data_IF_120510303745
#
_entry.id   IF_120510303745
#
_cell.length_a   1.000
_cell.length_b   1.000
_cell.length_c   1.000
_cell.angle_alpha   90.00
_cell.angle_beta   90.00
_cell.angle_gamma   90.00
#
_symmetry.space_group_name_H-M   'P 1'
#
loop_
_entity.id
_entity.type
_entity.pdbx_description
1 polymer ?
#
# COMPACT_ATOMS: atom_id res chain seq x y z
N UNK A 1 14.25 -8.05 -14.28
CA UNK A 1 13.02 -8.84 -14.23
C UNK A 1 12.54 -9.27 -15.69
N UNK A 2 11.95 -10.58 -15.66
CA UNK A 2 11.77 -10.74 -17.67
C UNK A 2 10.17 -11.55 -17.53
N UNK A 3 9.25 -10.99 -17.02
CA UNK A 3 8.38 -11.18 -16.65
C UNK A 3 7.57 -9.61 -17.33
N UNK A 4 6.55 -10.09 -18.10
CA UNK A 4 5.44 -8.88 -18.91
C UNK A 4 4.77 -8.50 -17.37
N UNK A 5 4.31 -6.78 -17.18
CA UNK A 5 3.59 -6.33 -16.50
C UNK A 5 3.61 -6.54 -14.81
N UNK A 6 4.94 -6.97 -14.73
CA UNK A 6 5.67 -6.79 -13.40
C UNK A 6 6.22 -4.86 -13.21
N UNK A 7 5.68 -4.52 -12.04
CA UNK A 7 6.12 -3.14 -11.97
C UNK A 7 7.57 -3.08 -11.36
N UNK A 8 8.66 -2.19 -11.76
CA UNK A 8 9.76 -1.71 -11.38
C UNK A 8 9.41 -1.16 -9.99
N UNK A 9 10.40 -1.86 -8.97
CA UNK A 9 10.16 -1.19 -7.27
C UNK A 9 11.72 -0.17 -7.55
N UNK A 10 12.01 0.42 -6.32
CA UNK A 10 13.08 1.20 -6.05
C UNK A 10 14.44 0.31 -6.55
N UNK A 11 14.75 -0.91 -6.20
CA UNK A 11 15.52 -1.81 -6.70
C UNK A 11 15.90 -1.48 -8.35
N UNK A 12 14.84 -1.55 -8.76
CA UNK A 12 15.09 -1.60 -10.77
C UNK A 12 15.79 -0.19 -10.72
N UNK A 13 14.79 1.10 -10.35
CA UNK A 13 15.15 2.63 -10.36
C UNK A 13 16.99 3.07 -9.64
N UNK A 14 17.72 2.23 -8.84
CA UNK A 14 18.86 1.94 -8.53
C UNK A 14 19.97 1.58 -9.32
N UNK A 15 19.23 0.50 -9.39
CA UNK A 15 20.43 -0.34 -10.65
C UNK A 15 19.99 0.03 -12.27
N UNK A 16 19.05 0.80 -12.17
CA UNK A 16 18.65 2.18 -13.75
C UNK A 16 20.26 3.28 -13.76
N UNK A 17 20.23 3.91 -12.50
CA UNK A 17 21.25 4.77 -11.75
C UNK A 17 22.38 4.26 -12.40
N UNK A 18 22.57 2.93 -11.59
CA UNK A 18 24.29 2.80 -12.23
C UNK A 18 24.08 1.86 -13.59
N UNK A 19 23.06 1.89 -14.13
CA UNK A 19 23.38 1.39 -15.61
C UNK A 19 23.78 2.51 -16.42
N UNK A 20 23.12 3.66 -16.39
CA UNK A 20 22.92 4.96 -16.93
C UNK A 20 23.96 5.75 -16.31
N UNK A 21 24.68 5.34 -14.96
CA UNK A 21 25.70 6.63 -15.09
C UNK A 21 24.88 8.07 -14.60
N UNK A 22 23.95 7.96 -14.13
CA UNK A 22 23.14 9.32 -13.79
C UNK A 22 22.50 9.30 -12.54
N UNK A 23 22.15 10.42 -11.75
CA UNK A 23 21.15 10.39 -10.65
C UNK A 23 19.79 10.47 -11.48
N UNK A 24 18.56 9.41 -10.26
CA UNK A 24 17.50 9.71 -10.67
C UNK A 24 16.79 9.42 -9.66
N UNK A 25 16.03 10.90 -10.03
CA UNK A 25 15.24 11.50 -8.99
C UNK A 25 14.20 11.48 -9.11
N UNK A 26 12.98 11.03 -7.92
CA UNK A 26 11.47 10.50 -8.20
C UNK A 26 11.09 11.63 -6.90
N UNK A 27 9.77 12.58 -7.58
CA UNK A 27 9.01 13.10 -6.49
C UNK A 27 7.85 11.88 -6.09
N UNK A 28 8.14 12.24 -4.77
CA UNK A 28 7.04 11.43 -3.98
C UNK A 28 7.08 11.79 -2.96
N UNK A 29 5.57 12.38 -2.62
CA UNK A 29 4.89 13.11 -1.26
C UNK A 29 5.35 14.43 -0.66
N UNK A 30 5.53 15.06 -2.16
CA UNK A 30 6.08 16.53 -2.06
C UNK A 30 7.55 16.45 -1.55
N UNK A 31 8.18 15.34 -2.09
CA UNK A 31 9.58 15.37 -1.94
C UNK A 31 10.68 14.86 -3.09
N UNK A 32 11.89 15.48 -3.17
CA UNK A 32 12.77 14.58 -4.61
C UNK A 32 13.38 13.50 -3.39
N UNK A 33 13.40 12.10 -3.85
CA UNK A 33 14.52 10.75 -3.55
C UNK A 33 15.04 11.03 -4.65
N UNK A 34 16.58 10.95 -3.88
CA UNK A 34 17.65 11.01 -5.26
C UNK A 34 18.11 9.15 -5.36
N UNK A 35 18.26 8.54 -6.30
CA UNK A 35 18.83 7.13 -6.53
C UNK A 35 20.19 7.57 -7.97
N UNK A 36 21.27 7.56 -6.59
CA UNK A 36 22.50 7.19 -7.23
C UNK A 36 23.44 5.91 -7.27
N UNK A 37 24.43 6.21 -8.22
CA UNK A 37 25.15 5.02 -8.19
C UNK A 37 26.14 4.99 -7.51
N UNK A 38 26.68 6.57 -6.61
CA UNK A 38 27.90 6.44 -5.67
C UNK A 38 26.59 5.55 -4.25
N UNK A 39 25.58 5.30 -4.12
CA UNK A 39 25.11 4.19 -3.58
C UNK A 39 24.88 3.22 -3.26
N UNK A 40 25.58 2.48 -4.45
CA UNK A 40 26.28 1.46 -4.47
C UNK A 40 27.59 1.27 -5.12
N UNK A 41 28.48 1.97 -5.92
CA UNK A 41 30.09 1.68 -6.35
C UNK A 41 30.76 3.38 -5.82
N UNK A 42 31.65 3.22 -5.43
CA UNK A 42 32.15 4.57 -4.48
C UNK A 42 33.44 4.92 -5.76
N UNK A 43 32.84 4.25 -7.01
CA UNK A 43 33.53 4.93 -8.75
C UNK A 43 32.51 5.45 -9.20
N UNK A 44 32.12 6.27 -9.50
CA UNK A 44 31.09 7.22 -10.01
C UNK A 44 31.66 7.97 -11.11
N UNK A 45 31.93 8.40 -11.99
CA UNK A 45 32.07 9.98 -12.87
C UNK A 45 30.46 10.13 -12.96
N UNK A 46 29.80 10.67 -12.44
CA UNK A 46 28.11 10.98 -12.35
C UNK A 46 28.05 12.13 -12.99
N UNK A 47 27.06 12.08 -13.88
CA UNK A 47 27.14 13.03 -15.23
C UNK A 47 26.62 14.33 -14.53
N UNK A 48 26.46 15.44 -15.21
CA UNK A 48 26.08 16.42 -14.20
C UNK A 48 24.29 16.65 -14.55
N UNK A 49 24.28 15.77 -15.49
CA UNK A 49 22.84 15.51 -15.79
C UNK A 49 21.76 14.55 -14.71
N UNK A 50 21.00 14.56 -14.66
CA UNK A 50 19.93 13.79 -14.04
C UNK A 50 18.63 13.40 -14.28
N UNK A 51 17.79 12.42 -14.12
CA UNK A 51 16.37 12.02 -14.94
C UNK A 51 15.44 12.25 -14.09
N UNK A 52 14.54 12.47 -13.74
CA UNK A 52 13.25 13.25 -13.23
C UNK A 52 11.83 12.80 -13.51
N UNK A 53 11.47 11.93 -12.70
CA UNK A 53 10.36 11.03 -12.31
C UNK A 53 9.59 11.57 -11.57
N UNK A 54 8.07 11.77 -11.41
CA UNK A 54 6.99 11.62 -10.79
C UNK A 54 6.42 10.55 -10.56
N UNK A 55 6.17 10.07 -9.49
CA UNK A 55 5.66 8.92 -8.89
C UNK A 55 4.07 9.37 -8.60
N UNK A 56 3.00 9.17 -8.93
CA UNK A 56 2.28 8.87 -8.45
C UNK A 56 1.19 7.92 -8.36
N UNK A 57 1.21 7.71 -6.48
CA UNK A 57 1.61 6.53 -5.82
C UNK A 57 0.27 6.49 -5.61
N UNK A 58 -1.03 6.71 -5.96
CA UNK A 58 -2.62 6.14 -6.10
C UNK A 58 -2.38 5.53 -6.85
N UNK A 59 -2.36 5.25 -7.92
CA UNK A 59 -1.70 4.46 -8.99
C UNK A 59 -0.53 3.54 -9.72
N UNK A 60 0.60 3.61 -8.63
CA UNK A 60 1.40 3.22 -8.32
C UNK A 60 2.27 3.81 -10.26
N UNK A 61 2.09 5.12 -10.75
CA UNK A 61 2.24 5.21 -12.19
C UNK A 61 4.17 6.22 -12.02
N UNK A 62 4.85 5.86 -12.94
CA UNK A 62 5.86 6.91 -13.01
C UNK A 62 5.37 8.00 -14.10
N UNK A 63 5.94 8.88 -14.14
CA UNK A 63 5.70 10.47 -15.63
C UNK A 63 6.95 10.45 -15.52
N UNK A 64 7.30 11.12 -16.47
CA UNK A 64 8.79 11.65 -16.93
C UNK A 64 8.29 13.18 -16.48
N UNK A 65 9.54 13.57 -16.09
CA UNK A 65 9.19 15.04 -15.57
C UNK A 65 10.52 16.16 -16.73
N UNK A 66 10.25 16.49 -17.35
CA UNK A 66 10.71 17.42 -18.38
C UNK A 66 11.49 19.02 -17.89
N UNK A 67 10.76 19.31 -17.41
CA UNK A 67 11.16 20.69 -16.87
C UNK A 67 11.36 21.02 -14.67
N UNK A 68 12.32 21.43 -14.38
CA UNK A 68 12.18 21.39 -12.89
C UNK A 68 12.56 22.51 -12.30
N UNK A 69 11.43 23.55 -12.13
CA UNK A 69 11.91 25.09 -11.28
C UNK A 69 13.24 25.00 -10.51
N UNK A 70 13.93 25.52 -10.82
CA UNK A 70 15.27 25.57 -9.88
C UNK A 70 14.99 26.96 -8.99
N UNK A 71 14.77 26.33 -7.96
CA UNK A 71 14.85 27.56 -6.58
C UNK A 71 16.11 27.61 -6.18
N UNK A 72 16.84 28.25 -5.19
CA UNK A 72 18.28 28.67 -5.02
C UNK A 72 18.66 27.40 -4.54
N UNK A 73 20.14 27.49 -4.24
CA UNK A 73 20.66 25.90 -3.90
C UNK A 73 20.63 25.55 -2.55
N UNK A 74 19.86 25.87 -1.74
CA UNK A 74 20.04 26.22 -0.05
C UNK A 74 18.36 24.51 0.35
N UNK A 75 17.88 24.25 -0.53
CA UNK A 75 17.41 23.07 -0.28
C UNK A 75 17.61 21.48 -0.91
N UNK A 76 18.62 20.81 -1.23
CA UNK A 76 19.43 19.72 -1.65
C UNK A 76 19.64 18.79 -0.79
N UNK A 77 18.56 18.13 0.55
CA UNK A 77 19.10 17.52 1.30
C UNK A 77 19.41 16.15 0.54
N UNK A 78 20.61 15.91 0.34
CA UNK A 78 21.58 14.69 0.17
C UNK A 78 21.56 13.57 1.57
N UNK A 79 20.75 12.65 1.46
CA UNK A 79 20.69 11.38 2.35
C UNK A 79 22.14 10.88 1.75
N UNK A 80 22.98 10.38 1.87
CA UNK A 80 24.32 9.75 1.74
C UNK A 80 23.80 8.63 3.27
N UNK A 81 23.36 7.87 3.07
CA UNK A 81 23.88 6.45 3.81
C UNK A 81 24.75 5.87 3.85
N UNK A 82 25.51 6.54 4.72
CA UNK A 82 26.70 5.52 4.57
C UNK A 82 26.65 4.39 6.12
N UNK A 83 26.86 3.51 5.21
CA UNK A 83 27.18 1.91 6.29
C UNK A 83 28.48 1.99 6.59
N UNK A 84 28.81 2.48 7.82
CA UNK A 84 30.30 1.94 8.65
C UNK A 84 30.05 0.57 9.43
N UNK A 85 31.14 -0.30 8.41
CA UNK A 85 31.42 -1.87 9.65
C UNK A 85 32.05 -1.25 10.83
N UNK A 86 32.06 -1.30 12.03
CA UNK A 86 33.12 -1.28 12.90
C UNK A 86 32.63 -2.53 13.80
N UNK A 87 34.05 -3.23 13.16
CA UNK A 87 34.91 -4.29 14.19
C UNK A 87 35.42 -3.63 15.34
N UNK A 88 35.55 -4.57 16.31
CA UNK A 88 36.58 -4.07 17.30
C UNK A 88 36.04 -5.00 18.55
N UNK A 89 37.27 -5.58 19.41
CA UNK A 89 37.27 -6.58 19.83
C UNK A 89 36.86 -6.63 21.47
N UNK A 90 36.76 -7.72 22.12
CA UNK A 90 36.60 -7.54 23.73
C UNK A 90 38.05 -7.07 24.52
N UNK A 91 37.79 -6.82 25.31
CA UNK A 91 38.73 -6.85 26.81
C UNK A 91 38.43 -5.98 28.43
N UNK A 92 37.48 -6.34 29.09
CA UNK A 92 38.18 -6.06 30.17
C UNK A 92 38.59 -4.99 31.52
N UNK A 93 38.01 -4.89 31.67
CA UNK A 93 37.86 -5.22 33.54
C UNK A 93 37.54 -3.82 34.59
N UNK A 94 36.89 -3.92 35.61
CA UNK A 94 36.60 -3.64 36.93
C UNK A 94 35.91 -2.22 37.29
N UNK A 95 35.69 -1.75 38.14
CA UNK A 95 35.57 -0.83 39.52
C UNK A 95 34.63 0.43 39.27
N UNK A 96 33.29 -0.14 40.10
CA UNK A 96 32.85 0.71 41.40
C UNK A 96 33.00 2.39 41.68
N UNK A 97 32.30 3.16 41.57
CA UNK A 97 31.67 3.50 42.55
C UNK A 97 30.47 4.40 42.58
N UNK A 98 29.99 4.39 43.96
CA UNK A 98 28.84 4.83 43.95
C UNK A 98 28.67 6.15 44.84
N UNK A 99 28.66 7.14 44.02
CA UNK A 99 28.25 8.82 45.11
C UNK A 99 26.91 9.29 44.07
N UNK A 100 26.18 9.57 44.95
CA UNK A 100 25.02 10.51 44.81
C UNK A 100 25.37 11.87 45.45
N UNK A 101 25.66 12.53 44.20
CA UNK A 101 25.71 14.19 44.33
C UNK A 101 24.01 14.58 43.60
N UNK A 102 24.04 15.37 44.33
CA UNK A 102 23.10 17.24 44.44
C UNK A 102 22.46 16.84 43.17
N UNK A 103 20.79 17.24 43.28
CA UNK A 103 20.15 17.14 42.43
C UNK A 103 19.60 19.45 42.09
N UNK A 104 20.56 19.75 41.54
CA UNK A 104 20.23 20.99 40.81
C UNK A 104 21.57 21.44 40.16
N UNK A 105 21.88 21.16 38.93
CA UNK A 105 22.89 22.12 37.88
C UNK A 105 23.05 21.05 36.82
N UNK A 106 22.54 20.75 35.83
CA UNK A 106 22.32 20.44 34.54
C UNK A 106 21.26 21.17 33.63
N UNK A 107 21.32 22.21 33.71
CA UNK A 107 20.44 22.60 31.65
C UNK A 107 21.35 22.48 31.29
N UNK A 108 21.27 22.49 30.05
CA UNK A 108 22.47 22.28 28.79
C UNK A 108 22.78 20.99 28.53
N UNK A 109 22.05 20.26 28.12
CA UNK A 109 23.01 19.90 27.10
C UNK A 109 22.12 18.37 25.79
N UNK A 110 21.50 18.87 24.91
CA UNK A 110 20.75 18.32 24.03
C UNK A 110 19.78 19.00 23.11
N UNK A 111 20.82 20.00 22.39
CA UNK A 111 20.59 20.91 21.17
C UNK A 111 21.60 20.19 20.42
N UNK A 112 20.95 18.99 19.19
CA UNK A 112 21.60 19.49 18.02
C UNK A 112 20.94 18.39 17.55
N UNK A 113 19.58 18.55 16.95
CA UNK A 113 18.26 18.51 16.00
C UNK A 113 17.93 19.84 15.53
N UNK A 114 19.17 20.36 14.81
CA UNK A 114 18.75 21.63 14.14
C UNK A 114 18.20 21.64 13.23
N UNK A 115 16.43 22.03 13.35
CA UNK A 115 15.82 23.49 12.97
C UNK A 115 15.56 22.97 11.71
N UNK A 116 15.15 21.82 10.66
CA UNK A 116 14.57 22.56 9.88
C UNK A 116 12.71 22.81 9.68
N UNK A 117 12.76 23.92 9.63
CA UNK A 117 11.25 25.00 9.78
C UNK A 117 10.63 23.99 8.32
N UNK A 118 10.74 22.94 8.43
CA UNK A 118 9.29 22.13 7.02
C UNK A 118 8.32 22.00 7.64
N UNK A 119 6.87 22.54 6.69
CA UNK A 119 5.39 22.88 6.58
C UNK A 119 4.44 21.79 7.40
N UNK A 120 5.05 20.90 8.34
CA UNK A 120 4.37 19.95 9.30
C UNK A 120 4.49 20.90 11.31
N UNK A 121 4.73 21.81 11.42
CA UNK A 121 4.77 22.66 12.52
C UNK A 121 3.35 23.14 12.87
N UNK A 122 2.37 23.06 11.88
CA UNK A 122 0.59 24.03 11.79
C UNK A 122 0.25 22.59 11.75
N UNK A 123 0.48 21.48 11.76
CA UNK A 123 -0.65 19.76 11.79
C UNK A 123 -0.77 19.87 13.29
N UNK A 124 -2.36 19.78 13.84
CA UNK A 124 -2.85 19.50 14.63
C UNK A 124 -2.01 18.21 15.42
N UNK A 125 -2.17 17.67 16.62
CA UNK A 125 -1.81 16.18 16.83
C UNK A 125 -2.77 15.17 15.87
N UNK A 126 -3.90 15.61 16.17
CA UNK A 126 -4.73 14.19 15.02
C UNK A 126 -4.23 14.33 13.99
N UNK A 127 -4.01 15.03 12.91
CA UNK A 127 -3.29 14.92 11.68
C UNK A 127 -1.97 14.59 11.88
N UNK A 128 -1.25 14.58 12.53
CA UNK A 128 0.12 13.86 12.91
C UNK A 128 -0.68 12.86 12.97
N UNK A 129 -1.32 12.29 13.75
CA UNK A 129 -1.48 10.65 14.08
C UNK A 129 -2.26 10.04 12.70
N UNK A 130 -3.32 10.75 11.81
CA UNK A 130 -3.81 10.36 10.66
C UNK A 130 -2.84 10.27 9.47
N UNK A 131 -1.46 10.98 9.10
CA UNK A 131 -0.58 11.29 8.34
C UNK A 131 0.27 9.42 9.19
N UNK A 132 0.60 9.75 10.27
CA UNK A 132 0.82 8.33 10.62
C UNK A 132 0.59 7.20 10.63
N UNK A 133 -1.12 6.78 10.82
CA UNK A 133 -2.05 5.70 10.71
C UNK A 133 -1.99 5.48 9.04
N UNK A 134 -1.28 6.21 8.22
CA UNK A 134 -1.23 6.27 6.49
C UNK A 134 0.16 5.32 6.05
N UNK A 135 0.70 5.65 6.66
CA UNK A 135 2.07 5.68 6.31
C UNK A 135 2.92 4.69 7.18
N UNK A 136 2.43 4.70 8.60
CA UNK A 136 3.39 4.22 8.95
C UNK A 136 2.33 2.12 9.46
N UNK A 137 2.79 1.26 8.72
CA UNK A 137 1.70 0.03 9.11
C UNK A 137 1.63 -0.89 10.53
N UNK A 138 3.22 -0.23 11.49
CA UNK A 138 2.97 -1.25 12.36
C UNK A 138 2.43 -0.46 13.37
N UNK A 139 2.43 1.12 13.36
CA UNK A 139 1.12 1.93 13.83
C UNK A 139 0.42 1.11 13.64
N UNK A 140 0.15 1.63 12.52
CA UNK A 140 -1.95 1.54 12.18
C UNK A 140 -1.74 -0.15 12.67
N UNK A 141 -0.92 -1.43 12.56
CA UNK A 141 -1.30 -2.43 13.03
C UNK A 141 -1.79 -2.97 14.77
N UNK A 142 -0.76 -2.05 15.74
CA UNK A 142 -0.85 -1.96 16.79
C UNK A 142 -2.16 -1.21 17.60
N UNK A 143 -2.44 0.21 16.87
CA UNK A 143 -3.65 0.77 17.40
C UNK A 143 -5.01 -0.33 16.59
N UNK A 144 -5.27 -1.16 15.44
CA UNK A 144 -6.16 -1.97 15.09
C UNK A 144 -6.00 -3.02 16.13
N UNK A 145 -5.07 -3.61 16.86
CA UNK A 145 -5.20 -4.66 17.51
C UNK A 145 -5.52 -4.15 18.74
N UNK A 146 -5.15 -3.20 19.48
CA UNK A 146 -5.39 -2.48 20.67
C UNK A 146 -7.26 -2.34 20.29
N UNK A 147 -7.97 -1.49 19.28
CA UNK A 147 -9.25 -1.55 19.44
C UNK A 147 -9.80 -2.44 19.09
N UNK A 148 -9.11 -3.53 18.53
CA UNK A 148 -9.94 -4.85 18.64
C UNK A 148 -10.26 -5.28 20.21
N UNK A 149 -9.20 -5.51 20.98
CA UNK A 149 -8.87 -5.85 22.05
C UNK A 149 -9.86 -5.38 22.93
N UNK A 150 -10.18 -3.57 23.02
CA UNK A 150 -10.99 -2.97 23.63
C UNK A 150 -12.62 -2.82 23.37
N UNK A 151 -12.68 -3.41 21.95
CA UNK A 151 -14.13 -3.69 21.71
C UNK A 151 -14.51 -5.21 21.71
N UNK A 152 -14.14 -6.31 21.80
CA UNK A 152 -14.22 -7.39 21.73
C UNK A 152 -14.13 -7.96 23.14
N UNK A 153 -12.96 -7.32 24.13
CA UNK A 153 -12.94 -7.22 25.28
C UNK A 153 -13.80 -6.93 26.38
N UNK A 154 -15.06 -6.12 26.17
CA UNK A 154 -15.60 -5.32 26.95
C UNK A 154 -17.19 -5.72 26.21
N UNK A 155 -17.64 -6.65 26.43
CA UNK A 155 -19.37 -6.74 26.19
C UNK A 155 -20.59 -5.74 26.70
N UNK A 156 -20.33 -4.81 27.36
CA UNK A 156 -21.18 -3.70 27.96
C UNK A 156 -21.05 -2.79 26.20
N UNK A 157 -19.47 -2.30 26.67
CA UNK A 157 -19.78 -1.49 24.88
C UNK A 157 -20.01 -1.97 23.81
N UNK A 158 -20.25 -3.39 23.26
CA UNK A 158 -20.50 -3.75 22.28
C UNK A 158 -22.21 -4.05 22.22
N UNK A 159 -22.55 -4.25 23.45
CA UNK A 159 -24.00 -3.90 23.30
C UNK A 159 -24.49 -2.32 23.10
N UNK A 160 -24.00 -1.61 23.66
CA UNK A 160 -24.14 -0.52 23.82
C UNK A 160 -24.45 -0.24 22.09
N UNK A 161 -23.29 -0.25 21.22
CA UNK A 161 -22.97 0.28 19.89
C UNK A 161 -23.49 -0.69 19.10
N UNK A 162 -24.17 -2.28 19.35
CA UNK A 162 -25.56 -2.67 19.14
C UNK A 162 -26.69 -1.96 19.09
N UNK A 163 -27.16 -2.07 20.34
CA UNK A 163 -28.62 -0.87 20.42
C UNK A 163 -28.35 0.66 20.06
N UNK A 164 -27.32 0.77 19.61
CA UNK A 164 -27.24 2.35 19.12
C UNK A 164 -27.71 2.36 17.93
N UNK A 165 -26.95 0.83 16.82
CA UNK A 165 -27.42 0.92 15.43
C UNK A 165 -28.53 0.36 15.18
N UNK A 166 -29.33 -0.08 15.86
CA UNK A 166 -30.18 -0.73 15.97
C UNK A 166 -31.31 0.68 16.22
N UNK A 167 -31.49 0.95 17.07
CA UNK A 167 -32.30 2.47 17.12
C UNK A 167 -32.02 4.12 16.72
N UNK A 168 -30.99 4.39 15.78
CA UNK A 168 -30.84 5.17 15.66
C UNK A 168 -30.29 5.42 13.73
N UNK A 169 -31.53 5.46 13.05
CA UNK A 169 -31.00 5.13 11.66
C UNK A 169 -30.15 6.15 11.28
N UNK A 170 -29.72 7.10 11.53
CA UNK A 170 -28.86 8.67 11.31
C UNK A 170 -27.40 7.43 11.38
N UNK A 171 -27.19 7.16 12.52
CA UNK A 171 -25.48 6.44 13.06
C UNK A 171 -25.62 5.19 12.12
N UNK A 172 -26.59 4.81 11.54
CA UNK A 172 -26.45 2.99 11.04
C UNK A 172 -25.78 3.60 9.40
N UNK A 173 -27.01 5.04 8.82
CA UNK A 173 -26.55 5.17 7.60
C UNK A 173 -25.28 5.61 7.46
N UNK A 174 -24.93 6.75 8.31
CA UNK A 174 -23.62 7.12 7.86
C UNK A 174 -22.45 6.23 8.04
N UNK A 175 -22.33 5.16 9.66
CA UNK A 175 -21.97 3.91 8.97
C UNK A 175 -21.83 3.18 7.96
N UNK A 176 -23.05 2.87 7.47
CA UNK A 176 -22.99 2.03 6.00
C UNK A 176 -22.45 2.89 4.81
N UNK A 177 -22.61 4.23 4.86
CA UNK A 177 -22.03 4.99 3.65
C UNK A 177 -20.68 5.29 3.93
N UNK A 178 -20.37 5.41 5.29
CA UNK A 178 -18.88 5.38 5.42
C UNK A 178 -17.63 3.66 4.50
N UNK A 179 -18.59 2.88 4.78
CA UNK A 179 -18.22 1.62 4.57
C UNK A 179 -17.87 1.11 3.27
N UNK A 180 -19.19 1.85 2.48
CA UNK A 180 -18.92 1.71 0.67
C UNK A 180 -18.44 2.78 0.40
N UNK A 181 -17.93 4.38 0.76
CA UNK A 181 -16.62 4.43 0.60
C UNK A 181 -15.58 4.12 1.01
N UNK A 182 -15.27 3.44 1.82
CA UNK A 182 -14.54 2.77 2.17
C UNK A 182 -13.75 1.46 1.38
N UNK A 183 -14.51 1.01 0.81
CA UNK A 183 -14.86 -0.54 -0.10
C UNK A 183 -14.49 0.42 -1.22
N UNK A 184 -14.59 1.23 -1.95
CA UNK A 184 -14.59 2.38 -3.63
C UNK A 184 -13.07 2.26 -3.03
N UNK A 185 -12.16 3.21 -2.04
CA UNK A 185 -11.03 3.99 -1.61
C UNK A 185 -10.13 2.68 -1.45
N UNK A 186 -10.40 1.93 -0.39
CA UNK A 186 -9.16 0.59 -0.25
C UNK A 186 -9.68 -0.29 -0.78
N UNK A 187 -8.26 -0.43 -1.47
CA UNK A 187 -8.47 -1.73 -2.65
C UNK A 187 -7.93 -3.11 -1.65
N UNK A 188 -7.55 -2.96 -0.52
CA UNK A 188 -7.05 -4.23 0.02
C UNK A 188 -8.13 -4.34 1.22
N UNK A 189 -9.09 -3.33 1.79
CA UNK A 189 -9.92 -4.03 2.31
C UNK A 189 -11.27 -4.47 1.85
N UNK A 190 -11.59 -4.08 0.04
CA UNK A 190 -12.28 -4.60 -0.80
C UNK A 190 -12.01 -6.04 -1.02
N UNK A 191 -10.57 -6.41 -1.03
CA UNK A 191 -10.42 -8.10 -1.89
C UNK A 191 -10.56 -8.37 -0.32
N UNK A 192 -10.09 -8.11 0.76
CA UNK A 192 -10.19 -8.92 2.02
C UNK A 192 -11.65 -9.28 2.48
N UNK A 193 -12.51 -8.32 1.93
CA UNK A 193 -13.71 -8.54 2.27
C UNK A 193 -14.41 -9.52 1.13
N UNK A 194 -14.24 -9.38 -0.23
CA UNK A 194 -14.83 -10.27 -1.24
C UNK A 194 -13.96 -12.01 -0.92
N UNK A 195 -12.86 -11.29 -0.58
CA UNK A 195 -12.33 -13.26 -0.01
C UNK A 195 -13.19 -14.09 0.76
N UNK A 196 -13.26 -12.85 2.29
CA UNK A 196 -14.10 -13.58 3.11
C UNK A 196 -15.64 -13.71 3.24
N UNK A 197 -16.19 -12.85 2.24
CA UNK A 197 -17.57 -13.66 1.57
C UNK A 197 -17.67 -15.03 0.81
N UNK A 198 -16.35 -14.92 -0.20
CA UNK A 198 -16.47 -16.49 -0.88
C UNK A 198 -16.13 -17.39 0.08
N UNK A 199 -14.73 -17.42 1.33
CA UNK A 199 -14.99 -18.46 1.80
C UNK A 199 -16.06 -18.54 2.91
N UNK A 200 -17.06 -17.70 2.89
CA UNK A 200 -18.47 -17.70 3.71
C UNK A 200 -19.17 -18.50 2.73
N UNK A 201 -19.48 -18.50 1.93
CA UNK A 201 -20.25 -19.17 0.69
C UNK A 201 -19.74 -20.63 0.53
N UNK A 202 -18.41 -20.88 0.95
CA UNK A 202 -18.06 -22.22 0.91
C UNK A 202 -17.82 -23.24 2.07
N UNK A 203 -18.09 -22.22 3.02
CA UNK A 203 -18.03 -22.86 4.61
C UNK A 203 -19.37 -23.02 5.39
N UNK A 204 -20.04 -21.87 5.53
CA UNK A 204 -21.10 -21.97 5.34
C UNK A 204 -22.54 -22.50 5.05
N UNK A 205 -23.03 -23.60 5.32
CA UNK A 205 -23.68 -23.95 3.97
C UNK A 205 -25.41 -23.25 4.57
N UNK A 206 -26.13 -22.74 5.86
CA UNK A 206 -26.98 -21.96 5.89
C UNK A 206 -26.92 -21.10 5.00
N UNK A 207 -25.81 -20.47 5.00
CA UNK A 207 -25.75 -18.81 4.11
C UNK A 207 -25.68 -19.01 2.73
N UNK A 208 -25.33 -20.37 2.57
CA UNK A 208 -24.85 -20.39 0.95
C UNK A 208 -26.36 -20.72 0.54
N UNK A 209 -27.03 -21.48 1.35
CA UNK A 209 -28.14 -21.95 0.89
C UNK A 209 -29.22 -20.55 1.05
N UNK A 210 -29.49 -19.96 1.60
CA UNK A 210 -29.93 -18.82 1.88
C UNK A 210 -30.05 -17.61 0.82
N UNK A 211 -28.84 -17.53 0.46
CA UNK A 211 -27.89 -16.78 -1.23
C UNK A 211 -28.58 -17.36 -2.22
N UNK A 212 -28.40 -18.94 -2.33
CA UNK A 212 -28.73 -19.55 -3.89
C UNK A 212 -30.57 -19.00 -3.44
N UNK A 213 -31.82 -18.90 -2.86
CA UNK A 213 -33.10 -19.40 -2.66
C UNK A 213 -33.00 -17.75 -2.84
N UNK A 214 -32.78 -16.90 -2.02
CA UNK A 214 -32.71 -15.26 -2.81
C UNK A 214 -32.63 -15.44 -4.48
N UNK A 215 -31.41 -15.87 -4.64
CA UNK A 215 -31.21 -15.84 -5.85
C UNK A 215 -32.32 -16.06 -6.71
N UNK A 216 -32.84 -17.42 -6.83
CA UNK A 216 -34.09 -17.87 -7.72
C UNK A 216 -35.31 -17.35 -7.05
N UNK A 217 -35.71 -16.63 -6.27
CA UNK A 217 -37.00 -15.82 -5.37
C UNK A 217 -36.40 -14.80 -6.63
N UNK A 218 -35.27 -14.14 -6.42
CA UNK A 218 -34.83 -12.50 -7.59
C UNK A 218 -35.06 -12.90 -9.22
N UNK A 219 -34.71 -14.28 -9.58
CA UNK A 219 -34.70 -14.79 -11.15
C UNK A 219 -36.70 -14.58 -11.45
N UNK A 220 -37.06 -15.04 -9.87
CA UNK A 220 -39.08 -15.09 -10.49
C UNK A 220 -39.21 -13.92 -10.58
N UNK A 221 -38.95 -13.04 -9.69
CA UNK A 221 -39.71 -11.79 -9.37
C UNK A 221 -38.81 -10.14 -10.34
N UNK A 222 -37.71 -10.52 -10.55
CA UNK A 222 -37.38 -9.35 -11.01
C UNK A 222 -36.68 -9.95 -12.43
N UNK A 223 -37.62 -8.92 -13.36
CA UNK A 223 -37.45 -9.15 -14.56
C UNK A 223 -35.84 -8.84 -15.05
N UNK A 224 -35.94 -7.00 -14.80
CA UNK A 224 -34.23 -7.32 -15.37
C UNK A 224 -32.96 -7.99 -14.78
N UNK A 225 -33.13 -8.26 -13.80
CA UNK A 225 -32.35 -9.09 -13.25
C UNK A 225 -32.34 -11.04 -14.01
N UNK A 226 -33.64 -11.22 -13.87
CA UNK A 226 -33.58 -12.66 -15.58
C UNK A 226 -33.22 -12.15 -16.95
N UNK A 227 -33.37 -11.00 -17.23
CA UNK A 227 -33.16 -10.50 -18.56
C UNK A 227 -31.92 -10.49 -18.52
N UNK A 228 -30.56 -9.80 -17.33
CA UNK A 228 -29.61 -9.24 -17.24
C UNK A 228 -28.70 -11.18 -17.10
N UNK A 229 -29.24 -11.91 -16.57
CA UNK A 229 -28.72 -13.38 -16.74
C UNK A 229 -29.15 -13.81 -17.88
N UNK A 230 -29.67 -14.08 -18.80
CA UNK A 230 -30.31 -14.87 -19.85
C UNK A 230 -29.45 -14.15 -20.76
N UNK A 231 -29.34 -12.72 -20.71
CA UNK A 231 -27.52 -12.39 -21.93
C UNK A 231 -26.11 -12.59 -21.24
N UNK A 232 -26.02 -12.78 -20.40
CA UNK A 232 -24.68 -13.22 -19.80
C UNK A 232 -24.31 -14.86 -20.10
N UNK A 233 -25.59 -15.50 -19.88
CA UNK A 233 -25.26 -16.87 -20.25
C UNK A 233 -25.33 -17.23 -22.24
N UNK A 234 -26.36 -16.21 -22.49
CA UNK A 234 -25.74 -16.32 -24.46
C UNK A 234 -24.38 -16.45 -24.60
N UNK A 235 -23.67 -14.82 -23.89
CA UNK A 235 -22.85 -14.07 -24.60
C UNK A 235 -21.65 -15.43 -23.71
N UNK A 236 -21.51 -16.01 -22.86
CA UNK A 236 -20.59 -16.75 -22.29
C UNK A 236 -20.92 -18.19 -23.44
N UNK A 237 -21.70 -18.72 -23.49
CA UNK A 237 -22.05 -19.81 -24.82
C UNK A 237 -21.27 -19.37 -25.87
N UNK A 238 -21.33 -18.16 -26.50
CA UNK A 238 -20.57 -17.89 -28.07
C UNK A 238 -19.54 -17.47 -27.73
N UNK A 239 -18.93 -17.14 -26.44
CA UNK A 239 -17.21 -17.42 -25.89
C UNK A 239 -17.06 -18.79 -25.92
N UNK A 240 -17.48 -19.52 -25.26
CA UNK A 240 -16.81 -20.63 -25.64
C UNK A 240 -16.70 -21.76 -27.23
N UNK A 241 -18.09 -21.39 -27.61
CA UNK A 241 -17.88 -21.87 -28.85
C UNK A 241 -16.91 -21.13 -29.81
N UNK A 242 -16.49 -19.72 -29.63
CA UNK A 242 -15.83 -19.45 -30.41
C UNK A 242 -13.87 -19.66 -30.22
N UNK A 243 -13.94 -19.96 -28.76
CA UNK A 243 -12.78 -20.42 -28.30
C UNK A 243 -12.19 -22.28 -28.80
N UNK A 244 -13.57 -22.96 -29.12
CA UNK A 244 -13.93 -24.25 -28.98
C UNK A 244 -13.06 -24.02 -31.09
N UNK A 245 -13.53 -23.00 -31.78
CA UNK A 245 -13.36 -23.09 -32.95
C UNK A 245 -12.00 -22.73 -33.01
N UNK A 246 -11.58 -21.74 -32.49
CA UNK A 246 -10.02 -21.57 -32.34
C UNK A 246 -9.00 -22.74 -32.43
N UNK A 247 -9.35 -23.76 -31.18
CA UNK A 247 -8.98 -24.73 -31.19
C UNK A 247 -8.89 -25.48 -32.43
N UNK A 248 -9.70 -26.08 -32.90
CA UNK A 248 -9.96 -26.28 -34.03
C UNK A 248 -9.30 -26.43 -35.06
N UNK A 249 -8.98 -25.35 -35.09
CA UNK A 249 -8.50 -24.23 -36.72
C UNK A 249 -6.99 -24.35 -36.43
N UNK A 250 -6.69 -24.20 -35.00
CA UNK A 250 -4.88 -24.21 -34.80
C UNK A 250 -4.40 -25.73 -34.70
N UNK A 251 -5.61 -26.71 -34.40
CA UNK A 251 -5.01 -27.97 -34.86
C UNK A 251 -4.77 -28.74 -36.20
N UNK A 252 -5.53 -28.09 -37.13
CA UNK A 252 -5.89 -28.46 -38.72
C UNK A 252 -4.70 -27.97 -39.13
N UNK A 253 -3.91 -26.72 -39.00
CA UNK A 253 -2.82 -26.07 -39.29
C UNK A 253 -1.28 -27.11 -38.89
N UNK A 254 -1.42 -27.28 -37.98
CA UNK A 254 0.29 -28.34 -37.33
C UNK A 254 0.02 -29.89 -37.98
N UNK A 255 -1.04 -30.12 -39.05
CA UNK A 255 -1.20 -31.48 -39.29
C UNK A 255 -0.72 -31.52 -40.98
N UNK A 256 0.08 -29.99 -41.62
CA UNK A 256 0.62 -29.98 -42.72
C UNK A 256 1.68 -30.09 -43.10
N UNK A 257 2.54 -29.44 -42.13
CA UNK A 257 3.83 -29.13 -41.96
C UNK A 257 4.51 -30.27 -41.93
N UNK A 258 4.34 -31.64 -41.56
CA UNK A 258 5.12 -32.63 -41.63
C UNK A 258 4.85 -33.38 -42.54
N UNK A 259 4.59 -33.06 -43.75
CA UNK A 259 5.12 -33.89 -44.83
C UNK A 259 5.74 -33.06 -46.05
N UNK A 260 7.30 -32.89 -45.48
CA UNK A 260 8.05 -32.19 -46.62
C UNK A 260 9.01 -33.28 -47.08
#
# INVERSE_FOLDING_TARGET
MKENNVWGTELEILACADLFKTDIYTFLNNSWIRYSASQICSNNDVNNQAIYLQHLADINHYEVVTAVKSMSPSSFQINEIHRKDDHIERKSEVASKKTKLDKNQVKYSKNNLDNCYDELTVLSKAEKERIRYKIDHEFRTRKTVTLKRKYWGNEEIRLKKIKKYEKDQTYRESLIQSGIAKYHEDEDYRNTLIQSGISKYHEDEDNRNALIQSGIAKYHEDENYRNKLKLASVQKTKSIHILWCYHISSHHVEQYDDKG
#
